data_IF_306876317822
#
_entry.id   IF_306876317822
#
_cell.length_a   1.000
_cell.length_b   1.000
_cell.length_c   1.000
_cell.angle_alpha   90.00
_cell.angle_beta   90.00
_cell.angle_gamma   90.00
#
_symmetry.space_group_name_H-M   'P 1'
#
loop_
_entity.id
_entity.type
_entity.pdbx_description
1 polymer ?
#
# COMPACT_ATOMS: atom_id res chain seq x y z
N UNK A 1 4.81 15.93 -10.96
CA UNK A 1 5.72 14.70 -10.55
C UNK A 1 6.21 14.03 -11.06
N UNK A 2 7.63 14.18 -10.95
CA UNK A 2 8.39 13.02 -12.03
C UNK A 2 8.73 11.74 -11.04
N UNK A 3 8.33 10.45 -12.06
CA UNK A 3 8.47 9.43 -11.66
C UNK A 3 9.59 8.79 -11.38
N UNK A 4 10.32 8.40 -9.93
CA UNK A 4 11.25 8.24 -8.99
C UNK A 4 11.06 6.89 -8.02
N UNK A 5 11.85 5.99 -7.97
CA UNK A 5 11.62 5.34 -6.74
C UNK A 5 11.51 5.86 -5.39
N UNK A 6 12.08 6.67 -5.24
CA UNK A 6 11.77 8.01 -3.52
C UNK A 6 10.36 8.50 -3.59
N UNK A 7 9.88 8.53 -4.75
CA UNK A 7 8.59 8.82 -4.77
C UNK A 7 6.77 7.92 -4.91
N UNK A 8 7.93 6.57 -4.74
CA UNK A 8 6.14 5.69 -4.32
C UNK A 8 5.59 6.07 -3.67
N UNK A 9 6.06 7.00 -2.34
CA UNK A 9 4.77 6.98 -1.35
C UNK A 9 3.84 8.17 -1.67
N UNK A 10 4.13 9.02 -2.34
CA UNK A 10 3.71 10.01 -3.09
C UNK A 10 2.71 9.97 -4.52
N UNK A 11 3.11 8.71 -4.84
CA UNK A 11 2.32 8.19 -6.04
C UNK A 11 0.99 7.16 -5.35
N UNK A 12 1.46 6.79 -4.30
CA UNK A 12 0.44 5.85 -3.68
C UNK A 12 -0.50 7.09 -2.76
N UNK A 13 0.13 7.76 -2.02
CA UNK A 13 -1.13 9.15 -1.99
C UNK A 13 -1.68 9.87 -2.83
N UNK A 14 -0.99 9.75 -4.04
CA UNK A 14 -2.19 10.35 -5.66
C UNK A 14 -3.04 9.42 -5.93
N UNK A 15 -2.75 8.05 -5.27
CA UNK A 15 -3.52 6.90 -5.85
C UNK A 15 -4.88 6.88 -4.83
N UNK A 16 -4.83 7.29 -3.95
CA UNK A 16 -5.84 7.85 -2.92
C UNK A 16 -6.65 8.99 -3.39
N UNK A 17 -5.87 9.71 -3.33
CA UNK A 17 -7.01 11.08 -3.55
C UNK A 17 -7.45 10.86 -5.16
N UNK A 18 -7.34 10.27 -5.74
CA UNK A 18 -7.75 9.68 -7.32
C UNK A 18 -9.04 9.08 -7.10
N UNK A 19 -8.70 7.84 -6.49
CA UNK A 19 -9.80 7.30 -6.03
C UNK A 19 -10.91 7.57 -5.31
N UNK A 20 -10.66 8.49 -4.27
CA UNK A 20 -11.37 9.33 -3.32
C UNK A 20 -12.22 10.22 -4.51
N UNK A 21 -11.92 10.98 -5.29
CA UNK A 21 -12.04 11.49 -6.22
C UNK A 21 -13.12 11.46 -7.20
N UNK A 22 -12.55 9.95 -7.81
CA UNK A 22 -13.50 9.65 -9.00
C UNK A 22 -14.27 8.22 -8.76
N UNK A 23 -14.21 7.78 -7.93
CA UNK A 23 -14.79 6.16 -7.85
C UNK A 23 -15.60 6.32 -6.30
N UNK A 24 -16.65 7.36 -6.07
CA UNK A 24 -17.66 6.83 -5.50
C UNK A 24 -18.29 5.49 -5.52
N UNK A 25 -18.06 4.67 -5.94
CA UNK A 25 -18.77 3.07 -6.10
C UNK A 25 -17.62 1.90 -5.55
N UNK A 26 -16.22 1.71 -4.95
CA UNK A 26 -15.80 0.93 -4.88
C UNK A 26 -15.53 0.33 -3.51
N UNK A 27 -16.11 -1.11 -3.55
CA UNK A 27 -15.79 -1.54 -1.68
C UNK A 27 -14.51 -1.59 -1.53
N UNK A 28 -13.29 -2.18 -2.71
CA UNK A 28 -12.23 -2.17 -2.40
C UNK A 28 -11.20 -1.54 -3.48
N UNK A 29 -9.80 -1.54 -3.12
CA UNK A 29 -8.59 -1.13 -4.09
C UNK A 29 -7.62 -2.01 -3.94
N UNK A 30 -6.84 -2.29 -5.38
CA UNK A 30 -5.48 -3.29 -5.09
C UNK A 30 -4.95 -2.39 -5.52
N UNK A 31 -3.75 -1.79 -4.94
CA UNK A 31 -2.27 -1.31 -5.43
C UNK A 31 -1.92 -2.52 -5.66
N UNK A 32 -0.71 -2.73 -7.02
CA UNK A 32 0.07 -3.30 -7.33
C UNK A 32 1.42 -3.16 -8.13
N UNK A 33 2.22 -3.63 -8.17
CA UNK A 33 3.57 -3.58 -9.33
C UNK A 33 2.90 -3.82 -10.57
N UNK A 34 3.40 -3.28 -11.47
CA UNK A 34 3.32 -3.92 -12.88
C UNK A 34 3.83 -5.10 -13.40
N UNK A 35 5.02 -5.51 -12.25
CA UNK A 35 4.97 -6.91 -12.58
C UNK A 35 4.89 -7.66 -11.59
N UNK A 36 3.70 -7.61 -11.40
CA UNK A 36 3.12 -8.48 -10.32
C UNK A 36 1.80 -9.18 -10.74
N UNK A 37 1.81 -10.36 -10.73
CA UNK A 37 0.73 -11.49 -10.98
C UNK A 37 -0.34 -11.69 -9.93
N UNK A 38 -2.09 -11.32 -10.39
CA UNK A 38 -3.01 -11.50 -9.37
C UNK A 38 -3.80 -12.84 -9.67
N UNK A 39 -4.52 -13.90 -8.99
CA UNK A 39 -5.09 -14.14 -9.61
C UNK A 39 -6.66 -13.83 -9.11
N UNK A 40 -7.27 -13.71 -10.01
CA UNK A 40 -8.91 -12.48 -9.83
C UNK A 40 -10.04 -13.60 -9.03
N UNK A 41 -10.05 -14.51 -9.68
CA UNK A 41 -10.86 -15.67 -8.84
C UNK A 41 -10.67 -15.56 -7.49
N UNK A 42 -9.68 -15.99 -6.64
CA UNK A 42 -9.22 -15.90 -5.68
C UNK A 42 -9.34 -14.52 -4.52
N UNK A 43 -8.90 -13.73 -5.61
CA UNK A 43 -9.22 -12.31 -4.87
C UNK A 43 -10.48 -12.39 -4.99
N UNK A 44 -11.16 -12.09 -5.69
CA UNK A 44 -12.93 -12.23 -5.74
C UNK A 44 -13.44 -12.89 -4.38
N UNK A 45 -12.77 -14.18 -4.52
CA UNK A 45 -13.99 -14.75 -3.47
C UNK A 45 -13.35 -14.52 -1.89
N UNK A 46 -11.89 -14.08 -1.84
CA UNK A 46 -11.43 -13.42 -0.73
C UNK A 46 -12.25 -12.15 -0.08
N UNK A 47 -12.43 -11.12 -1.27
CA UNK A 47 -13.00 -9.93 -0.80
C UNK A 47 -14.82 -10.12 -0.51
N UNK A 48 -15.67 -11.15 -1.60
CA UNK A 48 -16.85 -11.63 -0.68
C UNK A 48 -17.17 -12.11 0.41
N UNK A 49 -15.75 -12.77 0.72
CA UNK A 49 -15.59 -13.82 2.19
C UNK A 49 -15.65 -12.81 3.60
N UNK A 50 -14.58 -11.15 2.72
CA UNK A 50 -14.55 -10.80 4.15
C UNK A 50 -15.17 -9.23 3.96
N UNK A 51 -15.97 -8.85 3.67
CA UNK A 51 -16.80 -7.77 2.87
C UNK A 51 -17.43 -7.03 4.39
N UNK A 52 -17.38 -7.66 5.40
CA UNK A 52 -17.41 -7.35 6.77
C UNK A 52 -16.27 -6.79 7.63
N UNK A 53 -15.33 -6.67 7.07
CA UNK A 53 -14.19 -6.48 7.54
C UNK A 53 -13.69 -5.14 7.31
N UNK A 54 -14.78 -4.12 7.86
CA UNK A 54 -14.75 -2.85 7.60
C UNK A 54 -13.48 -1.80 7.29
N UNK A 55 -12.68 -2.04 7.95
CA UNK A 55 -10.87 -1.71 8.55
C UNK A 55 -9.83 -2.45 7.99
N UNK A 56 -10.05 -3.82 7.65
CA UNK A 56 -8.80 -4.55 7.65
C UNK A 56 -8.20 -4.47 5.82
N UNK A 57 -6.64 -4.00 6.11
CA UNK A 57 -6.38 -4.02 5.32
C UNK A 57 -4.97 -5.51 5.11
N UNK A 58 -5.18 -6.00 3.95
CA UNK A 58 -4.66 -7.16 3.50
C UNK A 58 -3.25 -7.08 2.51
N UNK A 59 -2.36 -7.65 2.69
CA UNK A 59 -1.10 -7.94 2.11
C UNK A 59 -0.19 -8.91 3.02
N UNK A 60 0.95 -9.07 2.11
CA UNK A 60 2.12 -9.72 2.74
C UNK A 60 2.49 -8.56 3.97
N UNK A 61 3.17 -9.01 5.06
CA UNK A 61 4.04 -8.20 6.00
C UNK A 61 5.18 -8.16 5.84
N UNK A 62 6.19 -7.34 6.34
CA UNK A 62 7.50 -7.05 6.29
C UNK A 62 7.76 -8.16 7.57
N UNK A 63 8.51 -9.15 7.06
CA UNK A 63 9.53 -9.44 7.99
C UNK A 63 10.50 -9.43 8.98
N UNK A 64 10.89 -8.36 7.82
CA UNK A 64 12.62 -7.47 8.68
C UNK A 64 11.96 -5.44 8.66
N UNK A 65 11.63 -5.15 9.12
CA UNK A 65 11.45 -3.96 9.98
C UNK A 65 12.91 -3.04 10.37
N UNK A 66 13.52 -3.80 9.96
CA UNK A 66 14.72 -2.94 10.45
C UNK A 66 15.30 -1.89 9.16
N UNK A 67 15.99 -0.70 9.32
CA UNK A 67 16.07 0.29 8.22
C UNK A 67 17.34 -0.09 7.46
N UNK A 68 17.66 -0.20 6.22
CA UNK A 68 18.56 -0.07 5.30
C UNK A 68 19.78 0.47 5.51
N UNK A 69 20.93 0.64 6.27
CA UNK A 69 21.82 1.67 5.93
C UNK A 69 22.95 1.58 5.23
N UNK A 70 22.75 0.90 4.64
CA UNK A 70 23.50 0.69 3.09
C UNK A 70 22.66 0.01 1.50
N UNK A 71 23.54 -0.18 0.32
CA UNK A 71 22.83 -0.93 -0.64
C UNK A 71 21.72 -0.09 -1.09
N UNK A 72 20.94 -0.71 -2.12
CA UNK A 72 19.76 0.38 -2.77
C UNK A 72 18.43 0.67 -1.66
N UNK A 73 18.28 0.44 -0.72
CA UNK A 73 17.49 0.56 0.06
C UNK A 73 17.69 1.67 1.19
N UNK A 74 18.69 2.21 1.18
CA UNK A 74 19.77 2.99 2.46
C UNK A 74 18.96 3.94 2.31
N UNK A 75 18.74 4.19 3.41
CA UNK A 75 18.39 5.74 4.11
C UNK A 75 19.48 6.05 5.48
N UNK A 76 19.46 7.36 5.33
CA UNK A 76 20.18 8.27 6.35
C UNK A 76 19.53 8.39 7.58
N UNK A 77 20.31 8.65 8.68
CA UNK A 77 20.01 8.87 9.91
C UNK A 77 19.06 9.95 10.04
N UNK A 78 19.09 11.35 9.12
CA UNK A 78 18.23 12.45 9.41
C UNK A 78 17.68 12.01 8.67
N UNK A 79 16.87 11.35 7.17
CA UNK A 79 15.65 10.38 6.88
C UNK A 79 14.68 9.69 7.74
N UNK A 80 15.61 9.12 8.72
CA UNK A 80 15.13 7.63 9.54
C UNK A 80 15.96 7.56 10.81
N UNK A 81 15.47 8.36 12.23
CA UNK A 81 16.88 7.93 13.43
C UNK A 81 16.58 6.96 13.81
N UNK A 82 15.37 6.86 13.96
CA UNK A 82 14.57 5.02 14.58
C UNK A 82 15.89 3.98 14.06
N UNK A 83 15.59 2.99 14.95
CA UNK A 83 16.27 1.28 14.67
C UNK A 83 15.13 0.59 13.98
N UNK A 84 13.58 0.79 14.08
CA UNK A 84 12.79 -0.13 13.45
C UNK A 84 11.82 1.12 12.65
N UNK A 85 11.24 -0.01 11.49
CA UNK A 85 9.89 0.70 10.92
C UNK A 85 8.47 0.48 11.66
N UNK A 86 7.38 0.63 11.35
CA UNK A 86 6.25 0.30 11.94
C UNK A 86 5.59 -0.49 10.96
N UNK A 87 5.44 -1.90 11.89
CA UNK A 87 4.79 -3.17 10.99
C UNK A 87 4.17 -2.17 9.90
N UNK A 88 4.28 -2.37 8.75
CA UNK A 88 4.12 -2.41 7.20
C UNK A 88 3.62 -3.59 6.11
N UNK A 89 3.34 -3.19 5.20
CA UNK A 89 3.37 -4.79 3.90
C UNK A 89 4.37 -4.14 3.03
N UNK A 90 4.74 -4.97 2.23
CA UNK A 90 5.71 -5.20 1.25
C UNK A 90 4.86 -4.75 0.04
N UNK A 91 5.82 -3.71 -0.70
CA UNK A 91 5.48 -3.43 -2.35
C UNK A 91 4.59 -3.76 -2.96
N UNK A 92 4.80 -5.23 -3.38
CA UNK A 92 4.13 -5.79 -4.49
C UNK A 92 3.15 -5.64 -5.06
N UNK A 93 1.76 -5.87 -3.51
CA UNK A 93 0.61 -5.51 -3.46
C UNK A 93 -0.23 -5.57 -2.40
N UNK A 94 -0.92 -4.78 -2.33
CA UNK A 94 -1.88 -4.55 -0.82
C UNK A 94 -3.27 -4.11 -1.16
N UNK A 95 -4.10 -5.23 -0.65
CA UNK A 95 -5.81 -4.63 -0.62
C UNK A 95 -6.42 -4.00 0.48
N UNK A 96 -7.07 -2.87 0.18
CA UNK A 96 -7.45 -1.74 1.17
C UNK A 96 -9.17 -1.75 0.92
N UNK A 97 -10.16 -1.97 1.88
CA UNK A 97 -11.65 -1.36 1.80
C UNK A 97 -11.43 -0.22 1.71
N UNK A 98 -12.00 0.41 0.40
CA UNK A 98 -12.62 1.80 0.10
C UNK A 98 -12.56 2.94 1.77
N UNK A 99 -13.56 2.27 2.23
CA UNK A 99 -13.53 2.67 3.90
C UNK A 99 -11.84 2.65 4.86
N UNK A 100 -11.20 2.56 4.32
CA UNK A 100 -9.94 3.16 4.74
C UNK A 100 -9.11 3.97 4.71
N UNK A 101 -9.58 4.37 2.96
CA UNK A 101 -9.21 5.55 2.42
C UNK A 101 -10.10 6.97 2.58
N UNK A 102 -9.07 7.45 3.33
CA UNK A 102 -9.52 8.85 3.94
C UNK A 102 -9.62 10.04 3.00
N UNK A 103 -10.18 11.36 2.78
CA UNK A 103 -10.51 12.00 2.18
C UNK A 103 -9.50 12.87 2.98
N UNK A 104 -8.35 13.39 2.32
CA UNK A 104 -7.24 14.47 2.65
C UNK A 104 -8.09 16.27 2.08
N UNK A 105 -8.34 16.63 3.57
CA UNK A 105 -8.67 18.16 3.22
C UNK A 105 -7.90 19.05 2.71
#
# INVERSE_FOLDING_TARGET
MKDFYRNLSLKVAALFNWVNTNCDKVDFVVKMDDDVYIDDRNLVQFVQTHQKTNRSKFGSAAGNLWPARDGKWRLIYEDWPWISYPPYFLGPAVLFPSSVIVHIQ
#
